data_IF_858281665442
#
_entry.id   IF_858281665442
#
_cell.length_a   1.000
_cell.length_b   1.000
_cell.length_c   1.000
_cell.angle_alpha   90.00
_cell.angle_beta   90.00
_cell.angle_gamma   90.00
#
_symmetry.space_group_name_H-M   'P 1'
#
loop_
_entity.id
_entity.type
_entity.pdbx_description
1 polymer ?
#
# COMPACT_ATOMS: atom_id res chain seq x y z
N UNK A 1 -15.91 -13.37 1.82
CA UNK A 1 -14.82 -12.91 0.77
C UNK A 1 -14.93 -11.57 1.32
N UNK A 2 -13.32 -10.93 1.84
CA UNK A 2 -13.59 -9.18 2.33
C UNK A 2 -13.66 -8.86 0.81
N UNK A 3 -14.52 -7.44 1.10
CA UNK A 3 -14.37 -6.37 -0.13
C UNK A 3 -12.94 -5.68 -0.08
N UNK A 4 -12.16 -6.15 -0.78
CA UNK A 4 -10.72 -5.48 -0.38
C UNK A 4 -10.98 -3.64 -0.63
N UNK A 5 -11.87 -3.50 -1.46
CA UNK A 5 -11.54 -1.49 -1.43
C UNK A 5 -12.30 -1.32 0.27
N UNK A 6 -13.14 -2.01 0.76
CA UNK A 6 -13.63 -1.59 2.06
C UNK A 6 -12.53 -1.62 3.19
N UNK A 7 -11.87 -3.07 2.99
CA UNK A 7 -11.02 -2.90 4.16
C UNK A 7 -9.55 -1.62 3.96
N UNK A 8 -9.80 -1.65 2.43
CA UNK A 8 -9.07 -0.16 2.23
C UNK A 8 -9.04 0.68 2.86
N UNK A 9 -10.14 1.30 2.98
CA UNK A 9 -10.80 2.55 3.46
C UNK A 9 -11.15 2.29 4.68
N UNK A 10 -11.13 1.09 5.42
CA UNK A 10 -11.04 1.18 6.96
C UNK A 10 -9.42 1.45 7.78
N UNK A 11 -8.94 0.87 7.00
CA UNK A 11 -7.30 1.04 7.00
C UNK A 11 -6.85 2.56 6.92
N UNK A 12 -7.65 2.99 5.79
CA UNK A 12 -6.72 5.10 5.67
C UNK A 12 -7.35 5.42 6.53
N UNK A 13 -8.58 4.94 6.86
CA UNK A 13 -9.81 6.04 7.58
C UNK A 13 -9.14 5.94 8.87
N UNK A 14 -8.69 5.19 9.58
CA UNK A 14 -8.09 5.00 10.62
C UNK A 14 -6.76 5.42 10.92
N UNK A 15 -6.04 5.23 9.78
CA UNK A 15 -4.73 6.22 9.60
C UNK A 15 -4.86 7.61 9.89
N UNK A 16 -5.92 8.34 9.18
CA UNK A 16 -6.33 9.70 8.96
C UNK A 16 -6.65 9.95 10.81
N UNK A 17 -7.52 8.89 11.10
CA UNK A 17 -8.07 9.88 12.37
C UNK A 17 -7.06 9.72 13.43
N UNK A 18 -6.13 9.24 13.42
CA UNK A 18 -4.74 9.21 14.31
C UNK A 18 -3.85 9.76 13.39
N UNK A 19 -4.05 10.79 12.67
CA UNK A 19 -3.12 11.68 12.24
C UNK A 19 -2.00 10.66 11.74
N UNK A 20 -1.74 9.80 11.29
CA UNK A 20 -0.80 9.19 10.58
C UNK A 20 -0.52 9.41 9.50
N UNK A 21 0.57 9.82 8.45
CA UNK A 21 0.78 10.13 6.75
C UNK A 21 1.27 8.49 6.46
N UNK A 22 0.30 8.75 5.15
CA UNK A 22 0.63 7.55 4.21
C UNK A 22 0.37 7.50 3.10
N UNK A 23 0.70 6.26 2.27
CA UNK A 23 0.23 6.34 1.20
C UNK A 23 -0.43 5.12 0.55
N UNK A 24 -1.23 5.45 -0.02
CA UNK A 24 -2.09 4.09 -0.71
C UNK A 24 -1.03 3.69 -2.20
N UNK A 25 -0.36 2.35 -2.66
CA UNK A 25 0.57 2.03 -3.11
C UNK A 25 0.08 0.53 -4.22
N UNK A 26 0.87 0.26 -4.71
CA UNK A 26 0.57 -1.55 -4.95
C UNK A 26 -0.30 -1.34 -5.88
N UNK A 27 -0.97 -2.57 -5.93
CA UNK A 27 -2.47 -2.93 -6.98
C UNK A 27 -3.82 -1.98 -6.87
N UNK A 28 -4.05 -1.87 -6.05
CA UNK A 28 -4.81 -0.75 -5.32
C UNK A 28 -4.70 0.53 -5.61
N UNK A 29 -3.63 1.35 -5.93
CA UNK A 29 -3.71 2.27 -5.89
C UNK A 29 -3.54 2.36 -7.76
N UNK A 30 -3.00 1.75 -8.05
CA UNK A 30 -3.48 0.89 -9.75
C UNK A 30 -4.52 1.16 -10.35
N UNK A 31 -5.69 0.67 -9.73
CA UNK A 31 -7.27 0.39 -9.35
C UNK A 31 -7.23 2.02 -9.30
N UNK A 32 -7.23 2.38 -8.81
CA UNK A 32 -7.83 3.61 -8.19
C UNK A 32 -7.18 4.80 -8.91
N UNK A 33 -6.20 4.55 -8.95
CA UNK A 33 -5.86 5.60 -10.74
C UNK A 33 -5.95 5.33 -12.34
N UNK A 34 -7.03 4.26 -12.16
CA UNK A 34 -7.95 4.10 -13.58
C UNK A 34 -7.66 2.92 -14.46
N UNK A 35 -6.46 2.03 -13.99
CA UNK A 35 -6.17 0.51 -14.22
C UNK A 35 -6.36 -0.30 -13.86
N UNK A 36 -7.88 -0.97 -13.53
CA UNK A 36 -7.98 -1.94 -12.61
C UNK A 36 -7.15 -3.37 -13.59
N UNK A 37 -6.86 -4.43 -12.20
CA UNK A 37 -6.26 -5.79 -12.18
C UNK A 37 -6.80 -6.65 -10.79
N UNK A 38 -6.53 -7.34 -10.87
CA UNK A 38 -6.71 -8.49 -10.00
C UNK A 38 -5.23 -8.15 -9.19
N UNK A 39 -5.78 -7.93 -7.75
CA UNK A 39 -5.09 -7.82 -6.47
C UNK A 39 -5.81 -8.41 -5.41
N UNK A 40 -4.92 -9.21 -4.48
CA UNK A 40 -4.84 -9.95 -3.30
C UNK A 40 -4.57 -8.84 -1.50
N UNK A 41 -4.05 -8.18 -1.88
CA UNK A 41 -3.30 -7.66 -0.58
C UNK A 41 -3.39 -5.56 -0.98
N UNK A 42 -3.13 -5.20 0.67
CA UNK A 42 -3.17 -4.06 0.65
C UNK A 42 -2.18 -3.66 0.96
N UNK A 43 -1.33 -2.33 -0.06
CA UNK A 43 -0.30 -2.12 0.00
C UNK A 43 0.14 -0.58 0.70
N UNK A 44 0.59 0.04 1.61
CA UNK A 44 0.37 1.01 2.20
C UNK A 44 2.10 1.55 2.75
N UNK A 45 3.04 2.41 1.78
CA UNK A 45 3.83 3.43 2.31
C UNK A 45 3.73 4.41 3.32
N UNK A 46 4.30 4.15 4.29
CA UNK A 46 4.03 5.39 5.71
C UNK A 46 6.36 5.17 5.78
N UNK A 47 6.22 6.40 6.62
CA UNK A 47 7.47 6.53 7.47
C UNK A 47 8.03 5.14 7.82
N UNK A 48 8.96 5.23 8.52
CA UNK A 48 9.58 4.06 9.28
C UNK A 48 9.34 3.75 10.87
N UNK A 49 9.03 5.41 11.33
CA UNK A 49 8.73 5.93 12.56
C UNK A 49 7.61 5.32 12.77
N UNK A 50 6.49 5.73 11.69
CA UNK A 50 5.13 5.57 11.79
C UNK A 50 4.89 4.14 12.15
N UNK A 51 5.79 2.93 11.84
CA UNK A 51 5.58 1.38 11.16
C UNK A 51 4.57 0.95 12.98
N UNK A 52 5.24 1.25 14.06
CA UNK A 52 4.46 0.32 15.51
C UNK A 52 3.15 0.88 15.61
N UNK A 53 2.40 2.45 15.45
CA UNK A 53 1.28 2.81 15.40
C UNK A 53 0.83 2.63 14.23
N UNK A 54 0.83 2.41 13.18
CA UNK A 54 0.51 1.90 11.79
C UNK A 54 -0.18 0.49 12.29
N UNK A 55 0.67 -0.40 13.03
CA UNK A 55 0.62 -2.06 13.40
C UNK A 55 -0.49 -1.99 14.39
N UNK A 56 -0.49 -1.20 15.49
CA UNK A 56 -1.31 -1.19 16.58
C UNK A 56 -3.20 -0.67 15.76
N UNK A 57 -2.93 -0.06 14.93
CA UNK A 57 -3.82 0.52 14.45
C UNK A 57 -4.64 -0.70 13.15
N UNK A 58 -3.75 -1.44 12.56
CA UNK A 58 -4.25 -2.58 12.23
C UNK A 58 -4.70 -3.79 12.52
N UNK A 59 -4.56 -4.13 13.86
CA UNK A 59 -4.53 -5.11 14.96
C UNK A 59 -6.53 -4.45 15.77
N UNK A 60 -6.43 -3.57 15.26
CA UNK A 60 -7.84 -3.38 15.96
C UNK A 60 -8.59 -3.33 15.21
N UNK A 61 -8.13 -3.50 13.67
CA UNK A 61 -9.06 -3.88 12.44
C UNK A 61 -8.93 -5.53 12.03
N UNK A 62 -8.15 -6.33 12.84
CA UNK A 62 -8.27 -7.65 12.79
C UNK A 62 -7.18 -8.28 12.13
N UNK A 63 -5.94 -7.53 11.70
CA UNK A 63 -4.97 -7.33 10.48
C UNK A 63 -3.73 -7.87 12.09
N UNK A 64 -3.99 -9.20 12.69
CA UNK A 64 -3.28 -9.60 13.79
C UNK A 64 -1.63 -10.70 13.73
N UNK A 65 -1.84 -11.07 12.56
CA UNK A 65 -1.28 -12.40 12.78
C UNK A 65 0.28 -11.66 11.35
N UNK A 66 1.16 -11.72 12.14
CA UNK A 66 2.50 -11.19 11.67
C UNK A 66 3.59 -11.94 10.78
N UNK A 67 3.89 -11.53 9.93
CA UNK A 67 4.92 -11.95 8.83
C UNK A 67 6.22 -11.99 8.76
N UNK A 68 6.91 -12.06 8.26
CA UNK A 68 8.42 -11.91 8.50
C UNK A 68 8.76 -10.77 7.59
N UNK A 69 9.65 -9.78 8.16
CA UNK A 69 10.15 -8.81 7.66
C UNK A 69 10.76 -9.10 6.05
N UNK A 70 10.04 -8.51 4.91
CA UNK A 70 11.09 -8.62 4.04
C UNK A 70 11.91 -7.21 3.58
N UNK A 71 12.92 -7.66 2.58
CA UNK A 71 14.03 -6.49 2.18
C UNK A 71 14.10 -7.20 0.90
N UNK A 72 14.02 -6.02 0.37
CA UNK A 72 14.63 -6.54 -1.71
C UNK A 72 15.79 -5.36 -1.91
N UNK A 73 16.27 -5.70 -2.91
CA UNK A 73 17.04 -4.12 -3.88
C UNK A 73 17.86 -4.27 -2.72
N UNK A 74 19.05 -4.48 -2.27
CA UNK A 74 20.21 -3.94 -0.96
C UNK A 74 19.16 -2.62 -0.10
N UNK A 75 17.76 -2.92 0.62
CA UNK A 75 17.21 -2.28 1.53
C UNK A 75 16.50 -1.25 0.97
N UNK A 76 16.27 -1.07 -0.61
CA UNK A 76 15.61 0.02 -1.31
C UNK A 76 14.18 -0.46 -0.92
N UNK A 77 13.99 -1.60 -0.82
CA UNK A 77 12.45 -2.06 -0.59
C UNK A 77 12.57 -2.61 0.72
N UNK A 78 11.20 -1.85 1.71
CA UNK A 78 11.00 -2.62 3.31
C UNK A 78 10.36 -2.92 3.28
N UNK A 79 9.38 -4.31 3.67
CA UNK A 79 7.90 -4.61 3.90
C UNK A 79 7.94 -4.96 4.85
N UNK A 80 6.79 -5.17 6.03
CA UNK A 80 6.42 -5.22 6.95
C UNK A 80 4.63 -5.73 6.77
N UNK A 81 4.64 -7.09 7.17
CA UNK A 81 3.23 -7.25 6.67
C UNK A 81 2.93 -7.75 8.04
N UNK A 82 1.50 -7.35 8.17
CA UNK A 82 0.20 -8.07 8.80
C UNK A 82 -0.79 -8.65 7.98
N UNK A 83 -1.50 -9.57 8.61
CA UNK A 83 -2.43 -10.72 7.92
C UNK A 83 -3.81 -10.39 8.65
N UNK A 84 -4.82 -10.77 8.00
CA UNK A 84 -6.25 -10.61 8.46
C UNK A 84 -6.74 -12.17 8.15
N UNK A 85 -6.91 -13.07 8.79
CA UNK A 85 -7.88 -14.32 8.17
C UNK A 85 -9.22 -14.26 9.03
N UNK A 86 -9.90 -14.54 7.93
CA UNK A 86 -11.33 -14.47 7.40
C UNK A 86 -12.17 -15.68 7.84
N UNK A 87 -13.33 -15.39 8.23
CA UNK A 87 -14.15 -16.43 8.77
C UNK A 87 -14.21 -17.60 7.76
N UNK A 88 -14.18 -17.52 6.44
CA UNK A 88 -14.20 -18.55 5.56
C UNK A 88 -12.33 -19.21 5.61
N UNK A 89 -11.90 -18.69 6.41
CA UNK A 89 -10.01 -18.87 6.09
C UNK A 89 -9.29 -18.56 5.45
N UNK A 90 -10.14 -17.34 4.52
CA UNK A 90 -8.98 -16.73 3.44
C UNK A 90 -8.10 -15.97 4.18
N UNK A 91 -7.04 -15.51 3.56
CA UNK A 91 -5.95 -14.74 3.88
C UNK A 91 -5.83 -13.33 3.63
N UNK A 92 -5.74 -12.15 4.46
CA UNK A 92 -5.78 -10.57 3.81
C UNK A 92 -5.01 -10.16 4.28
N UNK A 93 -3.32 -9.72 2.87
CA UNK A 93 -2.29 -9.23 3.54
C UNK A 93 -2.68 -7.71 3.53
N UNK A 94 -2.35 -7.03 4.44
CA UNK A 94 -1.60 -5.94 4.73
C UNK A 94 -0.13 -5.56 4.74
N UNK A 95 0.71 -4.96 3.81
CA UNK A 95 1.92 -4.63 3.29
C UNK A 95 1.81 -3.46 3.87
N UNK A 96 2.61 -3.18 4.98
CA UNK A 96 3.46 -1.93 5.10
C UNK A 96 4.88 -1.63 4.44
N UNK A 97 4.71 -0.41 3.26
CA UNK A 97 6.25 -0.17 2.98
C UNK A 97 6.84 0.67 3.32
N UNK A 98 8.22 0.72 3.63
CA UNK A 98 8.97 1.79 4.64
C UNK A 98 9.68 2.39 3.06
N UNK A 99 9.56 4.15 3.72
CA UNK A 99 9.75 4.75 3.08
C UNK A 99 11.73 4.97 3.18
N UNK A 100 12.32 4.33 1.79
CA UNK A 100 13.53 4.54 2.12
C UNK A 100 14.04 5.66 1.08
N UNK A 101 15.90 5.96 1.34
CA UNK A 101 15.87 7.03 0.41
C UNK A 101 15.84 6.59 -1.03
N UNK A 102 15.51 5.52 -1.58
CA UNK A 102 15.06 5.36 -3.29
C UNK A 102 14.00 6.08 -3.35
N UNK A 103 13.03 5.88 -2.13
CA UNK A 103 11.48 6.35 -2.49
C UNK A 103 10.84 7.81 -1.80
N UNK A 104 12.23 8.13 -1.47
CA UNK A 104 11.71 9.39 -1.08
C UNK A 104 10.98 10.64 -1.79
N UNK A 105 11.21 10.77 -3.23
CA UNK A 105 10.60 10.95 -3.84
C UNK A 105 9.08 11.03 -4.16
N UNK A 106 8.56 9.59 -4.31
CA UNK A 106 7.75 9.02 -4.57
C UNK A 106 6.47 9.51 -3.07
N UNK A 107 7.65 9.41 -1.87
CA UNK A 107 6.72 9.86 -0.97
C UNK A 107 6.18 11.44 -0.57
N UNK A 108 6.87 12.30 -1.07
CA UNK A 108 6.93 13.38 -1.48
C UNK A 108 6.09 14.00 -2.47
N UNK A 109 5.96 13.24 -3.56
CA UNK A 109 5.42 13.81 -4.38
C UNK A 109 3.89 13.03 -4.14
N UNK A 110 3.34 12.04 -3.41
CA UNK A 110 1.60 11.60 -2.86
C UNK A 110 1.33 12.79 -3.12
N UNK A 111 -0.20 12.36 -3.40
CA UNK A 111 -1.21 13.31 -4.14
C UNK A 111 -2.88 12.28 -3.25
N UNK A 112 -3.47 13.30 -3.03
CA UNK A 112 -4.64 13.49 -2.35
C UNK A 112 -5.88 12.98 -3.03
N UNK A 113 -6.93 11.85 -3.05
CA UNK A 113 -7.88 11.71 -4.30
C UNK A 113 -9.43 11.91 -2.87
N UNK A 114 -10.06 11.65 -3.74
CA UNK A 114 -11.39 11.59 -2.82
C UNK A 114 -12.03 10.45 -3.36
N UNK A 115 -11.93 9.49 -2.55
CA UNK A 115 -12.27 8.20 -2.70
C UNK A 115 -13.55 7.59 -1.77
N UNK A 116 -14.53 7.05 -2.08
CA UNK A 116 -16.11 7.16 -1.52
C UNK A 116 -16.38 8.35 -1.21
N UNK A 117 -16.29 9.39 -0.97
CA UNK A 117 -16.15 10.75 -0.32
C UNK A 117 -15.79 10.66 0.96
N UNK A 118 -14.53 10.27 0.77
CA UNK A 118 -13.24 10.78 2.17
C UNK A 118 -12.05 11.08 1.69
N UNK A 119 -11.19 11.70 1.67
CA UNK A 119 -9.84 11.61 1.28
C UNK A 119 -8.88 10.59 1.01
N UNK A 120 -8.13 10.72 0.50
CA UNK A 120 -6.95 9.27 0.62
C UNK A 120 -5.60 9.79 -0.27
N UNK A 121 -4.74 9.81 0.82
CA UNK A 121 -3.11 9.82 0.06
C UNK A 121 -3.16 8.64 -0.24
N UNK A 122 -2.25 9.12 -2.01
CA UNK A 122 -2.07 7.93 -2.78
C UNK A 122 -0.80 7.85 -3.68
N UNK A 123 0.32 7.53 -4.08
CA UNK A 123 1.16 7.84 -4.64
C UNK A 123 0.93 8.20 -5.83
N UNK A 124 1.67 9.20 -6.81
CA UNK A 124 1.23 9.57 -7.99
C UNK A 124 1.46 8.72 -8.90
N UNK A 125 0.82 8.42 -10.41
CA UNK A 125 1.15 7.91 -11.31
C UNK A 125 2.89 7.83 -11.40
N UNK A 126 3.95 8.55 -11.61
CA UNK A 126 5.08 8.84 -11.82
C UNK A 126 5.40 7.63 -10.44
N UNK A 127 5.29 8.12 -9.46
CA UNK A 127 5.58 7.70 -8.22
C UNK A 127 5.31 5.76 -8.11
N UNK A 128 3.94 5.35 -8.51
CA UNK A 128 4.10 4.15 -8.84
C UNK A 128 4.84 3.50 -9.94
N UNK A 129 5.19 4.30 -10.52
CA UNK A 129 6.15 3.52 -11.75
C UNK A 129 7.71 3.50 -11.16
N UNK A 130 7.82 4.38 -10.26
CA UNK A 130 9.13 4.23 -9.82
C UNK A 130 9.00 3.03 -8.81
N UNK A 131 8.12 2.57 -7.99
CA UNK A 131 7.81 1.63 -6.75
C UNK A 131 7.98 0.14 -7.88
N UNK A 132 7.55 0.56 -8.75
CA UNK A 132 7.25 -1.00 -9.83
C UNK A 132 8.84 -0.88 -10.35
N UNK A 133 9.68 0.24 -11.28
CA UNK A 133 10.74 -0.56 -11.65
C UNK A 133 11.50 -0.67 -10.40
N UNK A 134 11.32 -0.47 -9.02
CA UNK A 134 12.37 -1.15 -8.11
C UNK A 134 11.85 -2.10 -7.81
N UNK A 135 10.43 -2.52 -8.10
CA UNK A 135 10.24 -4.06 -7.72
C UNK A 135 10.63 -4.93 -8.53
N UNK A 136 10.64 -4.83 -10.22
CA UNK A 136 11.00 -4.97 -11.08
C UNK A 136 10.59 -6.34 -11.56
N UNK A 137 9.71 -6.92 -11.20
CA UNK A 137 9.01 -8.26 -11.47
C UNK A 137 8.13 -7.89 -13.34
N UNK A 138 7.76 -9.64 -13.70
CA UNK A 138 7.49 -9.56 -15.03
C UNK A 138 5.86 -8.34 -14.80
N UNK A 139 5.46 -8.72 -13.64
CA UNK A 139 3.64 -8.17 -13.87
C UNK A 139 4.32 -6.64 -13.63
N UNK A 140 5.41 -6.48 -12.97
CA UNK A 140 5.74 -4.80 -12.89
C UNK A 140 6.04 -4.22 -14.06
N UNK A 141 6.90 -4.79 -15.25
CA UNK A 141 7.08 -4.43 -16.52
C UNK A 141 5.84 -4.27 -17.32
N UNK A 142 4.87 -4.62 -17.01
CA UNK A 142 2.94 -4.79 -17.86
C UNK A 142 2.51 -3.59 -17.22
N UNK A 143 2.92 -3.83 -16.01
CA UNK A 143 1.77 -2.34 -15.35
C UNK A 143 2.52 -1.06 -15.57
N UNK A 144 3.72 -0.60 -15.89
CA UNK A 144 4.53 0.52 -16.20
C UNK A 144 4.05 0.44 -17.50
N UNK A 145 4.02 0.03 -18.62
CA UNK A 145 3.80 0.39 -19.75
C UNK A 145 2.19 0.52 -20.19
N UNK A 146 1.39 0.34 -18.93
CA UNK A 146 0.05 0.31 -18.91
C UNK A 146 0.29 1.75 -18.76
N UNK A 147 0.67 2.31 -17.28
CA UNK A 147 0.52 3.40 -16.71
C UNK A 147 1.64 4.65 -17.76
N UNK A 148 2.53 4.43 -18.84
CA UNK A 148 3.02 5.06 -19.67
C UNK A 148 2.36 5.61 -20.89
N UNK A 149 1.62 4.62 -21.51
CA UNK A 149 0.98 4.59 -22.39
C UNK A 149 -0.79 4.85 -22.75
N UNK A 150 -0.61 4.93 -21.39
CA UNK A 150 -2.56 5.68 -20.75
C UNK A 150 -2.77 6.82 -19.70
#
# INVERSE_FOLDING_TARGET
>A
MADLLTELANVTESLEEEEIEYAVCGGLALTILGFPRATFDIDILIRPESLDDSFAIAKKLGFDVHGLDMSFKKRAVEIRRVSKIEEDGDVLPLDFLLVTSEVEDVWVSRQTVEWNGNPMSIVSREGLIRMKELAGRPKDLIDIERLRNE
#
